data_IF_389732693361
#
_entry.id   IF_389732693361
#
_cell.length_a   1.000
_cell.length_b   1.000
_cell.length_c   1.000
_cell.angle_alpha   90.00
_cell.angle_beta   90.00
_cell.angle_gamma   90.00
#
_symmetry.space_group_name_H-M   'P 1'
#
loop_
_entity.id
_entity.type
_entity.pdbx_description
1 polymer ?
#
# COMPACT_ATOMS: atom_id res chain seq x y z
N UNK A 1 29.60 11.10 -59.15
CA UNK A 1 28.69 11.74 -59.72
C UNK A 1 26.96 11.35 -59.23
N UNK A 2 26.94 12.08 -57.75
CA UNK A 2 25.45 11.37 -56.88
C UNK A 2 24.27 12.16 -57.40
N UNK A 3 23.26 11.05 -57.73
CA UNK A 3 21.67 11.59 -57.66
C UNK A 3 20.64 10.43 -57.84
N UNK A 4 19.74 10.18 -57.28
CA UNK A 4 19.44 10.84 -56.40
C UNK A 4 17.73 9.89 -55.49
N UNK A 5 17.98 9.91 -53.91
CA UNK A 5 17.33 10.14 -52.70
C UNK A 5 16.11 9.11 -53.09
N UNK A 6 16.05 8.11 -51.92
CA UNK A 6 14.56 8.09 -51.22
C UNK A 6 15.14 8.20 -49.75
N UNK A 7 14.64 8.91 -49.09
CA UNK A 7 14.93 9.49 -47.57
C UNK A 7 13.34 9.15 -46.78
N UNK A 8 13.56 7.95 -45.87
CA UNK A 8 12.27 7.87 -45.82
C UNK A 8 12.02 8.02 -44.14
N UNK A 9 11.36 9.04 -44.17
CA UNK A 9 11.11 10.15 -43.23
C UNK A 9 10.51 8.81 -41.87
N UNK A 10 11.15 8.74 -40.59
CA UNK A 10 10.52 8.16 -39.81
C UNK A 10 9.71 9.68 -39.23
N UNK A 11 8.56 9.16 -38.92
CA UNK A 11 7.38 9.74 -38.45
C UNK A 11 7.53 9.20 -37.05
N UNK A 12 7.78 9.98 -35.93
CA UNK A 12 7.23 10.25 -34.41
C UNK A 12 6.15 9.77 -34.53
N UNK A 13 5.72 8.45 -34.03
CA UNK A 13 4.50 8.29 -33.65
C UNK A 13 4.40 8.45 -32.35
N UNK A 14 3.58 9.37 -31.25
CA UNK A 14 3.80 9.27 -30.00
C UNK A 14 3.06 8.50 -29.18
N UNK A 15 3.62 7.65 -28.74
CA UNK A 15 3.62 6.71 -27.71
C UNK A 15 2.70 7.11 -26.16
N UNK A 16 1.05 6.85 -26.66
CA UNK A 16 0.10 7.44 -26.06
C UNK A 16 0.07 6.68 -24.46
N UNK A 17 0.14 7.35 -23.42
CA UNK A 17 -0.25 6.54 -22.07
C UNK A 17 -1.32 5.75 -21.80
N UNK A 18 -1.39 4.95 -22.14
CA UNK A 18 -2.61 4.16 -21.85
C UNK A 18 -2.28 2.63 -21.70
N UNK A 19 -2.97 2.27 -20.42
CA UNK A 19 -3.06 0.45 -20.24
C UNK A 19 -1.50 0.10 -19.24
N UNK A 20 -1.17 0.40 -18.41
CA UNK A 20 -0.46 -0.73 -17.22
C UNK A 20 -1.62 -1.98 -17.02
N UNK A 21 -1.22 -2.79 -17.82
CA UNK A 21 -1.75 -3.82 -18.17
C UNK A 21 -1.61 -4.51 -17.04
N UNK A 22 -1.87 -4.38 -16.08
CA UNK A 22 -2.06 -5.03 -15.04
C UNK A 22 -2.08 -6.54 -14.70
N UNK A 23 -1.01 -7.22 -14.43
CA UNK A 23 -0.62 -8.28 -14.95
C UNK A 23 -1.53 -9.25 -14.18
N UNK A 24 -3.06 -9.80 -14.95
CA UNK A 24 -4.02 -10.69 -14.29
C UNK A 24 -3.99 -11.81 -13.74
N UNK A 25 -2.59 -12.46 -14.32
CA UNK A 25 -2.05 -13.73 -14.53
C UNK A 25 -0.69 -14.28 -13.60
N UNK A 26 -0.40 -12.91 -12.51
CA UNK A 26 0.86 -13.01 -11.59
C UNK A 26 0.09 -12.91 -10.08
N UNK A 27 -0.18 -14.01 -9.31
CA UNK A 27 0.52 -13.59 -8.04
C UNK A 27 0.67 -12.79 -7.58
N UNK A 28 0.85 -11.36 -6.85
CA UNK A 28 2.23 -10.68 -6.64
C UNK A 28 2.86 -11.22 -5.31
N UNK A 29 3.80 -11.53 -4.70
CA UNK A 29 4.34 -12.13 -3.67
C UNK A 29 4.24 -10.55 -2.84
N UNK A 30 4.64 -11.08 -1.63
CA UNK A 30 4.73 -9.94 -0.81
C UNK A 30 5.12 -9.21 -0.58
N UNK A 31 6.85 -9.49 -1.15
CA UNK A 31 7.77 -8.26 -1.29
C UNK A 31 7.37 -7.19 -2.53
N UNK A 32 6.70 -7.79 -3.71
CA UNK A 32 6.37 -7.08 -4.89
C UNK A 32 5.13 -5.86 -4.58
N UNK A 33 3.95 -6.67 -3.89
CA UNK A 33 2.78 -5.62 -3.15
C UNK A 33 3.53 -4.59 -2.33
N UNK A 34 4.90 -4.59 -1.44
CA UNK A 34 5.16 -3.74 -0.73
C UNK A 34 5.77 -2.82 -1.65
N UNK A 35 6.68 -3.28 -2.12
CA UNK A 35 7.36 -1.85 -3.56
C UNK A 35 6.52 -1.25 -4.65
N UNK A 36 5.60 -2.15 -4.86
CA UNK A 36 4.82 -1.20 -5.57
C UNK A 36 4.05 -0.35 -4.96
N UNK A 37 3.42 -0.53 -3.67
CA UNK A 37 2.37 0.31 -2.88
C UNK A 37 3.71 1.43 -2.67
N UNK A 38 4.82 1.23 -2.14
CA UNK A 38 5.74 2.15 -1.65
C UNK A 38 5.99 2.88 -2.92
N UNK A 39 6.86 2.85 -3.87
CA UNK A 39 6.54 3.28 -4.99
C UNK A 39 5.48 4.19 -5.77
N UNK A 40 4.05 3.76 -5.53
CA UNK A 40 3.08 4.66 -5.81
C UNK A 40 2.84 5.63 -4.65
N UNK A 41 3.23 5.37 -3.34
CA UNK A 41 3.31 6.47 -2.44
C UNK A 41 4.24 7.66 -2.87
N UNK A 42 5.43 7.30 -3.13
CA UNK A 42 6.50 7.92 -3.38
C UNK A 42 5.99 9.07 -4.97
N UNK A 43 5.88 8.55 -5.66
CA UNK A 43 5.07 9.36 -6.88
C UNK A 43 3.85 9.56 -6.57
N UNK A 44 3.00 9.77 -5.39
CA UNK A 44 1.66 10.47 -5.56
C UNK A 44 2.31 11.18 -4.88
N UNK A 45 3.51 11.68 -3.08
CA UNK A 45 3.84 12.58 -2.63
C UNK A 45 4.51 13.26 -3.57
N UNK A 46 5.11 13.40 -4.19
CA UNK A 46 6.09 14.25 -5.55
C UNK A 46 4.42 15.08 -6.24
N UNK A 47 3.60 14.25 -6.96
CA UNK A 47 2.62 14.49 -7.41
C UNK A 47 2.08 15.65 -6.80
N UNK A 48 1.43 15.21 -5.58
CA UNK A 48 0.14 16.40 -4.60
C UNK A 48 1.17 16.10 -3.26
N UNK A 49 2.52 17.23 -3.21
CA UNK A 49 2.79 17.31 -1.77
C UNK A 49 1.85 18.07 -0.77
N UNK A 50 0.81 19.22 -0.88
CA UNK A 50 0.26 19.39 -0.42
C UNK A 50 -1.29 18.26 0.05
N UNK A 51 -1.24 17.20 -0.18
CA UNK A 51 -2.40 16.51 0.09
C UNK A 51 -1.72 15.45 1.09
N UNK A 52 -0.63 15.71 1.55
CA UNK A 52 -0.35 14.57 2.59
C UNK A 52 0.60 15.67 4.05
N UNK A 53 -0.18 16.14 5.06
CA UNK A 53 0.16 16.35 5.88
C UNK A 53 1.06 15.49 7.21
N UNK A 54 0.46 14.46 6.64
CA UNK A 54 1.62 13.57 7.74
C UNK A 54 2.66 12.78 6.47
N UNK A 55 4.15 12.08 7.53
CA UNK A 55 4.66 11.28 6.99
C UNK A 55 4.01 9.54 6.52
N UNK A 56 3.49 9.19 5.52
CA UNK A 56 3.00 8.34 5.44
C UNK A 56 3.86 7.43 4.86
N UNK A 57 4.15 6.18 5.57
CA UNK A 57 4.79 4.82 4.97
C UNK A 57 4.43 3.11 4.63
N UNK A 58 4.97 2.41 4.00
CA UNK A 58 4.08 1.30 3.54
C UNK A 58 5.47 0.32 4.35
N UNK A 59 4.59 -0.76 5.47
CA UNK A 59 5.19 -1.57 5.76
C UNK A 59 5.43 -2.33 5.16
N UNK A 60 6.35 -3.92 5.79
CA UNK A 60 6.23 -5.16 5.09
C UNK A 60 4.86 -5.65 5.41
N UNK A 61 4.37 -6.81 4.35
CA UNK A 61 3.15 -7.38 4.31
C UNK A 61 2.87 -8.52 5.49
N UNK A 62 1.74 -8.16 6.17
CA UNK A 62 1.12 -9.27 6.67
C UNK A 62 0.56 -10.42 5.99
N UNK A 63 0.38 -11.84 6.26
CA UNK A 63 -0.60 -12.78 6.44
C UNK A 63 -1.47 -13.24 7.55
N UNK A 64 -2.35 -13.20 7.21
CA UNK A 64 -3.64 -13.83 8.34
C UNK A 64 -3.37 -15.17 8.39
N UNK A 65 -2.61 -15.85 8.07
CA UNK A 65 -2.15 -17.61 8.27
C UNK A 65 -0.97 -17.55 9.56
N UNK A 66 -0.16 -17.24 9.71
CA UNK A 66 0.54 -17.41 10.36
C UNK A 66 0.31 -15.87 11.87
N UNK A 67 0.30 -16.14 12.77
CA UNK A 67 -0.52 -15.71 13.79
C UNK A 67 0.56 -14.71 14.27
N UNK A 68 0.51 -13.66 15.08
CA UNK A 68 1.62 -12.58 15.60
C UNK A 68 2.22 -11.76 15.11
N UNK A 69 1.89 -11.84 13.40
CA UNK A 69 3.00 -11.19 12.33
C UNK A 69 2.49 -9.55 12.39
N UNK A 70 1.29 -8.84 12.55
CA UNK A 70 0.83 -7.96 12.63
C UNK A 70 1.04 -7.21 14.29
N UNK A 71 1.35 -7.96 15.52
CA UNK A 71 1.57 -7.50 16.77
C UNK A 71 3.18 -7.41 16.57
N UNK A 72 4.09 -7.96 16.10
CA UNK A 72 5.50 -7.67 15.30
C UNK A 72 5.40 -6.54 14.63
N UNK A 73 4.82 -6.17 13.53
CA UNK A 73 4.63 -4.73 13.27
C UNK A 73 4.39 -3.85 13.79
N UNK A 74 3.67 -3.63 14.55
CA UNK A 74 3.35 -2.65 15.54
C UNK A 74 4.29 -2.37 16.34
N UNK A 75 4.58 -3.32 16.98
CA UNK A 75 5.68 -3.08 18.06
C UNK A 75 7.17 -2.61 17.18
N UNK A 76 7.59 -3.15 16.48
CA UNK A 76 8.50 -2.69 15.41
C UNK A 76 8.52 -0.90 14.80
N UNK A 77 7.32 -0.50 14.44
CA UNK A 77 6.30 0.69 14.05
C UNK A 77 6.93 1.83 15.39
N UNK A 78 6.16 1.39 16.29
CA UNK A 78 6.14 1.93 18.05
C UNK A 78 7.59 2.26 18.74
N UNK A 79 8.64 1.32 18.15
CA UNK A 79 9.85 1.40 18.83
C UNK A 79 10.75 2.88 17.63
N UNK A 80 10.07 3.15 16.61
CA UNK A 80 10.49 4.19 15.67
C UNK A 80 10.32 5.98 15.95
N UNK A 81 11.40 6.22 16.33
CA UNK A 81 11.04 7.83 16.79
C UNK A 81 10.68 8.75 15.33
N UNK A 82 9.15 8.21 14.94
CA UNK A 82 8.88 9.28 13.93
C UNK A 82 7.98 9.99 13.53
N UNK A 83 8.11 10.52 15.17
CA UNK A 83 6.35 11.54 15.55
C UNK A 83 5.20 11.37 14.87
N UNK A 84 4.78 12.07 14.49
CA UNK A 84 3.18 11.43 14.27
C UNK A 84 3.11 11.30 12.74
N UNK A 85 2.73 9.98 13.05
CA UNK A 85 2.73 9.28 11.21
C UNK A 85 1.73 8.22 10.71
N UNK A 86 1.95 8.21 9.62
CA UNK A 86 0.73 6.56 8.88
C UNK A 86 1.52 5.74 8.42
N UNK A 87 1.23 4.44 9.21
CA UNK A 87 1.74 3.19 8.21
C UNK A 87 0.72 2.85 7.57
N UNK A 88 0.82 1.65 6.20
CA UNK A 88 -0.18 1.48 5.81
C UNK A 88 0.74 -0.59 5.74
N UNK A 89 -0.14 -1.23 6.22
CA UNK A 89 0.25 -2.46 5.99
C UNK A 89 -0.94 -3.77 5.11
N UNK A 90 0.05 -3.76 4.15
CA UNK A 90 -0.73 -4.66 3.54
C UNK A 90 -0.97 -6.13 3.60
N UNK A 91 -2.00 -6.66 4.17
CA UNK A 91 -2.46 -7.83 4.34
C UNK A 91 -3.04 -8.99 3.39
N UNK A 92 -2.53 -10.23 3.27
CA UNK A 92 -2.78 -11.07 2.26
C UNK A 92 -3.69 -12.12 2.92
N UNK A 93 -5.38 -12.11 2.81
CA UNK A 93 -6.32 -12.90 3.49
C UNK A 93 -5.98 -14.10 2.56
N UNK A 94 -5.82 -14.93 3.24
CA UNK A 94 -5.76 -16.61 2.73
C UNK A 94 -4.88 -16.92 1.43
N UNK A 95 -4.29 -16.25 1.24
CA UNK A 95 -3.32 -16.49 -0.34
C UNK A 95 -4.23 -16.02 -1.08
N UNK A 96 -5.07 -15.32 -1.21
CA UNK A 96 -6.30 -14.85 -2.15
C UNK A 96 -6.80 -13.85 -2.75
N UNK A 97 -6.70 -12.73 -1.76
CA UNK A 97 -6.77 -11.55 -1.50
C UNK A 97 -5.93 -10.47 -1.03
N UNK A 98 -5.80 -9.40 -1.14
CA UNK A 98 -5.18 -7.89 -0.24
C UNK A 98 -6.15 -6.95 -0.49
N UNK A 99 -5.64 -6.89 1.21
CA UNK A 99 -6.70 -5.82 1.60
C UNK A 99 -5.15 -4.67 2.42
N UNK A 100 -5.67 -3.57 2.45
CA UNK A 100 -4.86 -2.59 3.73
C UNK A 100 -5.04 -2.36 4.65
N UNK A 101 -4.17 -2.03 5.78
CA UNK A 101 -4.41 -1.60 7.37
C UNK A 101 -3.39 -0.61 7.33
N UNK A 102 -4.52 0.55 7.42
CA UNK A 102 -3.77 1.80 7.50
C UNK A 102 -3.99 2.65 9.16
N UNK A 103 -2.98 2.27 9.73
CA UNK A 103 -2.76 2.68 10.60
C UNK A 103 -1.65 4.43 11.37
N UNK A 104 -2.98 4.81 12.20
CA UNK A 104 -2.14 6.68 12.24
C UNK A 104 -2.01 6.57 13.96
N UNK A 105 -0.50 6.64 14.26
CA UNK A 105 0.09 6.96 15.22
C UNK A 105 0.14 8.57 15.76
N UNK A 106 0.38 8.49 16.34
CA UNK A 106 0.68 9.67 17.75
C UNK A 106 1.80 9.71 18.33
N UNK A 107 2.39 10.73 18.38
CA UNK A 107 3.93 11.21 18.68
C UNK A 107 4.85 10.20 20.12
N UNK A 108 3.70 10.07 20.75
CA UNK A 108 3.60 9.01 21.90
C UNK A 108 4.15 7.78 21.33
N UNK A 109 4.08 7.18 19.99
CA UNK A 109 3.68 6.07 19.40
C UNK A 109 2.08 4.95 19.70
N UNK A 110 1.66 5.95 20.35
CA UNK A 110 -0.25 5.46 20.50
C UNK A 110 -1.08 5.37 18.98
N UNK A 111 -1.06 4.19 18.91
CA UNK A 111 -2.60 4.15 18.21
C UNK A 111 -3.59 5.32 18.07
N UNK A 112 -4.02 6.16 16.87
CA UNK A 112 -4.80 7.19 17.04
C UNK A 112 -6.06 6.50 16.14
N UNK A 113 -5.85 5.98 15.11
CA UNK A 113 -6.79 5.45 14.35
C UNK A 113 -6.49 4.40 13.59
N UNK A 114 -6.99 3.54 13.70
CA UNK A 114 -6.48 2.15 12.42
C UNK A 114 -8.18 2.14 11.30
N UNK A 115 -7.86 1.89 10.34
CA UNK A 115 -8.88 1.95 8.49
C UNK A 115 -8.43 0.50 8.54
N UNK A 116 -9.42 -0.27 8.30
CA UNK A 116 -9.33 -1.48 6.64
C UNK A 116 -9.84 -0.99 5.57
N UNK A 117 -8.75 -1.33 4.61
CA UNK A 117 -9.10 -1.15 3.15
C UNK A 117 -9.36 -2.27 2.31
N UNK A 118 -10.68 -2.45 1.58
CA UNK A 118 -11.02 -4.03 1.33
C UNK A 118 -11.53 -3.32 -0.06
N UNK A 119 -10.74 -3.82 -1.45
CA UNK A 119 -11.16 -2.95 -2.38
C UNK A 119 -12.42 -3.89 -3.17
N UNK A 120 -12.56 -4.87 -2.74
CA UNK A 120 -13.96 -5.79 -2.93
C UNK A 120 -14.88 -6.09 -1.95
N UNK A 121 -14.65 -5.49 -0.94
CA UNK A 121 -15.83 -5.02 -0.21
C UNK A 121 -16.24 -3.63 -0.47
N UNK A 122 -17.08 -3.48 -1.12
CA UNK A 122 -17.71 -2.01 -0.25
C UNK A 122 -18.76 -2.45 0.38
N UNK A 123 -18.12 -1.92 1.76
CA UNK A 123 -19.46 -2.62 3.15
C UNK A 123 -20.38 -3.46 2.89
N UNK A 124 -19.87 -5.14 3.36
CA UNK A 124 -20.83 -6.02 3.72
C UNK A 124 -20.26 -6.40 4.87
N UNK A 125 -21.40 -7.20 5.62
CA UNK A 125 -21.91 -7.62 7.11
C UNK A 125 -20.10 -8.36 7.39
N UNK A 126 -19.64 -9.11 6.70
CA UNK A 126 -18.85 -9.94 7.60
C UNK A 126 -17.02 -8.98 7.48
N UNK A 127 -16.62 -7.91 7.02
CA UNK A 127 -16.03 -6.72 6.93
C UNK A 127 -16.12 -6.09 8.37
N UNK A 128 -17.32 -6.03 9.09
CA UNK A 128 -18.07 -5.18 10.10
C UNK A 128 -17.01 -6.16 11.60
N UNK A 129 -17.13 -7.40 11.46
CA UNK A 129 -16.51 -8.52 12.58
C UNK A 129 -15.32 -8.69 12.26
N UNK A 130 -14.90 -8.50 11.28
CA UNK A 130 -13.21 -8.66 11.63
C UNK A 130 -12.71 -7.21 11.48
N UNK A 131 -13.23 -6.14 11.12
CA UNK A 131 -13.02 -4.55 11.92
C UNK A 131 -13.14 -4.34 13.01
N UNK A 132 -13.83 -4.93 13.74
CA UNK A 132 -14.29 -5.03 15.59
C UNK A 132 -13.36 -5.89 15.84
N UNK A 133 -12.87 -7.07 15.42
CA UNK A 133 -12.03 -7.87 16.05
C UNK A 133 -10.36 -7.05 16.02
N UNK A 134 -10.00 -6.09 14.56
CA UNK A 134 -8.96 -6.08 14.17
C UNK A 134 -8.35 -4.46 15.05
N UNK A 135 -9.91 -3.69 15.38
CA UNK A 135 -9.80 -2.37 16.74
C UNK A 135 -9.55 -3.09 17.68
N UNK A 136 -10.12 -4.23 18.10
CA UNK A 136 -10.03 -4.40 19.78
C UNK A 136 -8.47 -5.00 19.52
N UNK A 137 -8.57 -5.78 19.15
CA UNK A 137 -7.27 -6.23 18.91
C UNK A 137 -5.55 -4.94 18.78
N UNK A 138 -5.84 -3.97 18.14
CA UNK A 138 -4.95 -2.93 18.08
C UNK A 138 -5.20 -1.95 19.12
N UNK A 139 -6.50 -2.21 20.29
CA UNK A 139 -6.53 -1.66 21.63
C UNK A 139 -6.15 -2.54 22.63
N UNK A 140 -6.70 -3.99 22.72
CA UNK A 140 -5.81 -4.76 23.90
C UNK A 140 -4.32 -4.58 23.61
N UNK A 141 -3.58 -3.88 22.25
CA UNK A 141 -2.00 -4.00 22.96
C UNK A 141 -2.00 -2.70 23.10
N UNK A 142 -2.21 -1.40 23.96
CA UNK A 142 -2.43 -0.62 24.24
C UNK A 142 -1.97 -0.87 25.90
N UNK A 143 -2.56 -2.22 26.49
CA UNK A 143 -2.37 -2.56 27.52
C UNK A 143 -0.82 -3.50 27.91
#
# INVERSE_FOLDING_TARGET
>A
MFSRKEASFQGILQEHPEDLQINMNYQYEANDIQEILSGRLIQLSQEFPQRFSKTISVLATIDNIVEGQLEQRLQQERNVDKGEHISLIPCNLGNYHWIGILIEFQADGQIKRAEYIDSLNDTTSSSIIFEQKWISKCRSIRE
#
